data_IF_250524954311
#
_entry.id   IF_250524954311
#
_cell.length_a   1.000
_cell.length_b   1.000
_cell.length_c   1.000
_cell.angle_alpha   90.00
_cell.angle_beta   90.00
_cell.angle_gamma   90.00
#
_symmetry.space_group_name_H-M   'P 1'
#
loop_
_entity.id
_entity.type
_entity.pdbx_description
1 polymer ?
#
# COMPACT_ATOMS: atom_id res chain seq x y z
N UNK A 1 38.85 -31.43 42.59
CA UNK A 1 38.24 -32.86 42.24
C UNK A 1 36.60 -32.86 42.93
N UNK A 2 36.10 -32.58 41.47
CA UNK A 2 34.93 -33.25 41.08
C UNK A 2 33.34 -33.22 41.90
N UNK A 3 32.58 -32.17 41.80
CA UNK A 3 31.26 -32.76 40.49
C UNK A 3 29.91 -33.28 41.12
N UNK A 4 29.04 -33.24 40.50
CA UNK A 4 27.58 -33.81 40.32
C UNK A 4 26.91 -32.90 41.12
N UNK A 5 26.73 -31.84 40.84
CA UNK A 5 24.44 -31.60 40.81
C UNK A 5 24.07 -31.59 39.70
N UNK A 6 22.90 -32.36 39.57
CA UNK A 6 22.18 -32.04 38.20
C UNK A 6 21.28 -33.60 37.99
N UNK A 7 20.42 -33.61 39.17
CA UNK A 7 19.24 -34.40 38.78
C UNK A 7 17.89 -34.32 39.65
N UNK A 8 16.93 -33.92 39.73
CA UNK A 8 15.88 -33.71 40.00
C UNK A 8 14.96 -32.19 39.03
N UNK A 9 14.67 -32.71 38.22
CA UNK A 9 14.27 -31.55 37.47
C UNK A 9 13.44 -31.85 36.35
N UNK A 10 14.32 -33.62 35.60
CA UNK A 10 13.24 -33.39 34.32
C UNK A 10 11.57 -34.56 34.28
N UNK A 11 11.56 -34.78 35.22
CA UNK A 11 9.86 -35.68 35.49
C UNK A 11 8.68 -34.77 35.76
N UNK A 12 8.51 -33.51 35.31
CA UNK A 12 7.32 -32.98 35.64
C UNK A 12 7.22 -32.58 34.39
N UNK A 13 7.33 -31.85 33.36
CA UNK A 13 7.57 -31.88 31.75
C UNK A 13 6.61 -32.39 30.98
N UNK A 14 7.14 -33.69 30.86
CA UNK A 14 7.23 -34.61 29.78
C UNK A 14 4.96 -35.29 30.06
N UNK A 15 4.57 -34.87 31.19
CA UNK A 15 3.29 -35.36 30.88
C UNK A 15 2.46 -34.09 30.33
N UNK A 16 2.65 -32.76 30.23
CA UNK A 16 1.74 -31.75 29.93
C UNK A 16 1.96 -31.39 28.12
N UNK A 17 2.57 -32.10 27.89
CA UNK A 17 2.95 -32.23 25.80
C UNK A 17 2.30 -33.44 25.26
N UNK A 18 1.85 -34.77 26.23
CA UNK A 18 1.02 -35.92 25.46
C UNK A 18 -0.62 -35.28 25.36
N UNK A 19 -1.27 -34.68 26.02
CA UNK A 19 -2.75 -34.49 26.54
C UNK A 19 -2.95 -33.28 25.72
N UNK A 20 -2.36 -32.44 24.56
CA UNK A 20 -2.71 -31.42 23.66
C UNK A 20 -2.92 -32.31 21.88
N UNK A 21 -2.36 -33.33 21.49
CA UNK A 21 -2.80 -33.93 20.50
C UNK A 21 -3.55 -35.32 20.72
N UNK A 22 -4.64 -35.23 20.83
CA UNK A 22 -5.82 -36.21 20.79
C UNK A 22 -7.51 -35.39 21.13
N UNK A 23 -7.92 -34.98 20.30
CA UNK A 23 -9.29 -34.97 20.75
C UNK A 23 -10.10 -35.00 19.27
N UNK A 24 -10.58 -35.76 18.94
CA UNK A 24 -11.52 -35.95 17.61
C UNK A 24 -12.35 -37.58 18.19
N UNK A 25 -13.54 -37.11 18.71
CA UNK A 25 -14.37 -37.85 18.67
C UNK A 25 -14.57 -39.58 18.69
N UNK A 26 -14.71 -40.21 20.00
CA UNK A 26 -16.51 -40.77 19.56
C UNK A 26 -16.60 -41.53 21.02
N UNK A 27 -17.73 -41.42 21.94
CA UNK A 27 -17.94 -42.15 22.95
C UNK A 27 -18.45 -43.45 22.61
N UNK A 28 -18.19 -44.66 23.05
CA UNK A 28 -19.37 -45.00 23.87
C UNK A 28 -19.47 -45.47 25.69
N UNK A 29 -20.19 -45.25 26.41
CA UNK A 29 -20.57 -46.38 27.53
C UNK A 29 -19.70 -46.49 28.35
N UNK A 30 -20.30 -46.00 29.52
CA UNK A 30 -19.74 -46.56 31.12
C UNK A 30 -20.15 -48.40 31.40
N UNK A 31 -19.85 -48.66 32.19
CA UNK A 31 -20.13 -49.70 33.36
C UNK A 31 -19.53 -49.26 34.45
N UNK A 32 -20.58 -49.24 35.79
CA UNK A 32 -20.71 -48.31 37.56
C UNK A 32 -19.50 -49.88 38.28
N UNK A 33 -18.88 -49.48 38.85
CA UNK A 33 -18.20 -49.99 39.68
C UNK A 33 -18.79 -49.45 41.62
N UNK A 34 -18.60 -50.08 42.32
CA UNK A 34 -19.57 -49.74 44.08
C UNK A 34 -18.53 -49.21 45.05
N UNK A 35 -19.23 -48.31 45.50
CA UNK A 35 -18.80 -47.91 46.49
C UNK A 35 -18.38 -48.70 48.16
N UNK A 36 -17.13 -48.63 48.53
CA UNK A 36 -17.25 -48.94 50.01
C UNK A 36 -16.86 -47.98 50.92
N UNK A 37 -17.68 -47.65 51.28
CA UNK A 37 -17.26 -46.52 52.82
C UNK A 37 -16.73 -47.95 53.53
N UNK A 38 -15.39 -47.17 54.33
CA UNK A 38 -15.27 -47.13 55.79
C UNK A 38 -14.70 -46.32 56.71
N UNK A 39 -15.19 -46.41 57.59
CA UNK A 39 -15.26 -44.89 58.49
C UNK A 39 -14.01 -45.51 59.44
N UNK A 40 -13.39 -44.03 59.51
CA UNK A 40 -12.24 -43.31 60.42
C UNK A 40 -12.89 -42.21 60.98
N UNK A 41 -13.20 -42.92 62.61
CA UNK A 41 -13.65 -41.45 63.69
C UNK A 41 -12.34 -41.09 64.08
N UNK A 42 -12.16 -39.74 63.71
CA UNK A 42 -11.44 -39.13 63.85
C UNK A 42 -12.03 -38.06 65.37
N UNK A 43 -11.49 -38.39 66.32
CA UNK A 43 -12.06 -37.27 68.34
C UNK A 43 -11.63 -35.53 67.74
N UNK A 44 -12.76 -35.37 68.32
CA UNK A 44 -13.23 -33.40 67.98
C UNK A 44 -12.34 -33.32 68.87
N UNK A 45 -11.02 -33.08 68.88
CA UNK A 45 -10.62 -31.72 69.39
C UNK A 45 -9.15 -31.06 68.98
N UNK A 46 -9.22 -29.63 69.09
CA UNK A 46 -8.50 -28.83 68.33
C UNK A 46 -8.68 -28.49 66.86
N UNK A 47 -10.13 -28.58 65.92
CA UNK A 47 -10.25 -28.16 64.96
C UNK A 47 -10.84 -26.76 64.89
N UNK A 48 -10.41 -25.76 65.57
CA UNK A 48 -11.05 -24.32 65.54
C UNK A 48 -9.91 -23.10 65.59
N UNK A 49 -9.12 -23.73 65.70
CA UNK A 49 -7.51 -23.06 65.64
C UNK A 49 -6.90 -22.93 64.22
N UNK A 50 -6.79 -24.16 63.74
CA UNK A 50 -6.43 -24.50 62.59
C UNK A 50 -6.82 -24.01 60.89
N UNK A 51 -8.48 -24.15 61.43
CA UNK A 51 -9.47 -23.30 59.79
C UNK A 51 -9.21 -21.99 59.68
N UNK A 52 -9.06 -21.46 60.75
CA UNK A 52 -8.61 -19.66 60.54
C UNK A 52 -7.47 -19.06 59.75
N UNK A 53 -6.05 -20.37 60.34
CA UNK A 53 -4.73 -20.36 59.86
C UNK A 53 -4.11 -21.07 58.43
N UNK A 54 -5.50 -22.32 58.00
CA UNK A 54 -5.05 -22.77 56.49
C UNK A 54 -6.19 -21.58 55.59
N UNK A 55 -7.51 -20.72 56.26
CA UNK A 55 -8.06 -20.32 55.16
C UNK A 55 -7.02 -18.80 55.09
N UNK A 56 -6.25 -18.29 55.28
CA UNK A 56 -5.73 -17.19 55.49
C UNK A 56 -4.02 -17.63 54.61
N UNK A 57 -3.43 -18.93 55.01
CA UNK A 57 -2.49 -19.48 53.73
C UNK A 57 -3.49 -19.69 52.57
N UNK A 58 -4.60 -20.22 52.30
CA UNK A 58 -5.39 -20.70 51.08
C UNK A 58 -5.02 -19.28 50.36
N UNK A 59 -6.33 -18.11 51.16
CA UNK A 59 -6.30 -17.00 50.46
C UNK A 59 -5.18 -16.20 50.33
N UNK A 60 -3.62 -16.33 50.62
CA UNK A 60 -2.54 -15.46 49.93
C UNK A 60 -2.14 -16.65 48.89
N UNK A 61 -2.26 -17.64 49.10
CA UNK A 61 -1.99 -19.00 47.95
C UNK A 61 -2.98 -18.16 46.84
N UNK A 62 -3.72 -18.07 46.73
CA UNK A 62 -4.83 -17.46 45.95
C UNK A 62 -4.46 -16.39 44.84
N UNK A 63 -4.35 -15.54 45.98
CA UNK A 63 -3.63 -13.94 45.54
C UNK A 63 -2.27 -14.34 44.93
N UNK A 64 -1.38 -15.07 45.71
CA UNK A 64 -0.08 -15.23 44.65
C UNK A 64 -0.55 -16.07 43.42
N UNK A 65 -1.01 -16.73 42.76
CA UNK A 65 -1.50 -17.04 42.07
C UNK A 65 -2.25 -16.81 40.85
N UNK A 66 -3.94 -16.00 41.51
CA UNK A 66 -3.89 -14.82 40.45
C UNK A 66 -2.45 -13.83 39.98
N UNK A 67 -1.59 -13.25 40.96
CA UNK A 67 -0.70 -12.38 40.41
C UNK A 67 0.10 -13.12 39.39
N UNK A 68 0.50 -14.17 39.41
CA UNK A 68 1.84 -15.01 38.94
C UNK A 68 0.66 -15.07 37.15
N UNK A 69 -0.27 -15.66 37.25
CA UNK A 69 -1.53 -15.26 36.10
C UNK A 69 -1.52 -14.60 35.10
N UNK A 70 -1.50 -13.00 36.01
CA UNK A 70 -1.80 -11.66 35.52
C UNK A 70 -0.23 -11.25 35.32
N UNK A 71 0.67 -11.40 35.47
CA UNK A 71 2.09 -11.33 34.92
C UNK A 71 2.16 -12.12 33.69
N UNK A 72 1.98 -13.53 33.50
CA UNK A 72 2.26 -14.76 32.63
C UNK A 72 1.33 -14.35 31.51
N UNK A 73 -0.06 -13.39 31.82
CA UNK A 73 -0.98 -12.65 30.92
C UNK A 73 -0.21 -12.35 30.24
N UNK A 74 0.67 -10.62 30.40
CA UNK A 74 0.65 -9.42 30.16
C UNK A 74 2.05 -9.76 29.27
N UNK A 75 3.07 -11.16 29.69
CA UNK A 75 3.83 -11.74 29.21
C UNK A 75 4.06 -12.58 27.91
N UNK A 76 2.69 -12.53 27.69
CA UNK A 76 2.07 -13.35 26.32
C UNK A 76 1.07 -12.04 25.26
N UNK A 77 1.22 -11.04 25.80
CA UNK A 77 0.95 -10.18 24.75
C UNK A 77 2.03 -10.17 23.74
N UNK A 78 1.66 -11.41 23.12
CA UNK A 78 2.32 -11.44 21.57
C UNK A 78 2.80 -9.89 20.82
N UNK A 79 3.46 -9.37 20.59
CA UNK A 79 3.85 -8.13 20.03
C UNK A 79 2.99 -8.13 18.80
N UNK A 80 2.26 -7.53 18.51
CA UNK A 80 1.57 -7.28 17.00
C UNK A 80 2.65 -7.70 16.15
N UNK A 81 2.30 -8.82 15.29
CA UNK A 81 2.93 -9.69 14.27
C UNK A 81 3.67 -8.42 13.49
N UNK A 82 5.36 -8.46 13.56
CA UNK A 82 6.12 -7.64 12.66
C UNK A 82 5.65 -7.38 11.02
N UNK A 83 5.05 -6.18 10.84
CA UNK A 83 4.38 -5.96 10.04
C UNK A 83 5.43 -5.87 8.60
N UNK A 84 5.35 -7.06 7.63
CA UNK A 84 6.29 -7.85 6.78
C UNK A 84 6.21 -6.58 5.88
N UNK A 85 7.52 -6.25 5.52
CA UNK A 85 8.03 -5.48 3.94
C UNK A 85 7.45 -6.05 2.84
N UNK A 86 7.25 -5.46 2.13
CA UNK A 86 6.56 -5.88 0.79
C UNK A 86 7.05 -5.11 -0.19
N UNK A 87 7.39 -5.11 -1.70
CA UNK A 87 7.95 -4.32 -2.84
C UNK A 87 6.96 -4.57 -3.84
N UNK A 88 7.08 -3.35 -4.79
CA UNK A 88 5.80 -3.07 -6.05
C UNK A 88 7.21 -2.61 -6.97
N UNK A 89 6.72 -2.99 -8.26
CA UNK A 89 7.32 -2.36 -9.42
C UNK A 89 6.19 -0.98 -9.79
N UNK A 90 7.79 0.01 -10.07
CA UNK A 90 6.83 1.80 -10.59
C UNK A 90 7.39 1.92 -12.11
N UNK A 91 6.76 2.18 -12.77
CA UNK A 91 7.37 2.60 -14.11
C UNK A 91 6.49 3.88 -14.53
N UNK A 92 7.02 4.34 -15.55
CA UNK A 92 6.05 5.83 -16.34
C UNK A 92 6.60 5.81 -17.75
N UNK A 93 5.79 6.61 -18.46
CA UNK A 93 6.46 7.28 -19.69
C UNK A 93 6.76 6.57 -20.39
N UNK A 94 6.29 5.64 -20.65
CA UNK A 94 6.59 4.75 -21.66
C UNK A 94 5.41 3.44 -22.00
N UNK A 95 5.52 2.67 -23.48
CA UNK A 95 6.69 2.91 -24.38
C UNK A 95 6.19 3.69 -25.92
N UNK A 96 7.26 4.80 -25.92
CA UNK A 96 6.51 5.85 -27.34
C UNK A 96 6.98 5.32 -28.12
N UNK A 97 7.98 4.78 -28.35
CA UNK A 97 8.38 4.47 -29.61
C UNK A 97 7.94 2.84 -30.31
N UNK A 98 8.41 2.68 -31.86
CA UNK A 98 8.78 0.87 -31.64
C UNK A 98 10.24 0.30 -30.79
N UNK A 99 11.44 1.27 -30.60
CA UNK A 99 12.12 0.36 -30.12
C UNK A 99 11.91 0.50 -28.66
N UNK A 100 10.78 1.61 -27.74
CA UNK A 100 10.70 1.32 -26.65
C UNK A 100 9.64 0.00 -26.54
N UNK A 101 8.90 -0.17 -27.61
CA UNK A 101 7.96 -1.18 -27.24
C UNK A 101 8.73 -2.58 -27.42
N UNK A 102 9.52 -2.72 -28.10
CA UNK A 102 10.70 -4.20 -28.22
C UNK A 102 10.81 -4.31 -26.37
N UNK A 103 11.56 -3.02 -26.35
CA UNK A 103 12.25 -2.90 -24.78
C UNK A 103 11.45 -3.16 -23.47
N UNK A 104 9.77 -2.64 -23.88
CA UNK A 104 8.90 -3.07 -23.15
C UNK A 104 8.36 -4.57 -22.76
N UNK A 105 8.61 -5.10 -23.62
CA UNK A 105 8.31 -6.14 -23.75
C UNK A 105 9.01 -6.74 -22.88
N UNK A 106 10.87 -6.95 -22.98
CA UNK A 106 11.98 -7.30 -22.25
C UNK A 106 11.51 -6.52 -21.02
N UNK A 107 10.60 -5.48 -20.24
CA UNK A 107 10.66 -5.42 -18.98
C UNK A 107 9.64 -6.11 -18.21
N UNK A 108 8.59 -6.41 -19.01
CA UNK A 108 7.36 -7.14 -18.79
C UNK A 108 7.84 -8.57 -18.29
N UNK A 109 8.91 -8.76 -19.08
CA UNK A 109 9.27 -10.38 -18.67
C UNK A 109 10.07 -10.30 -17.58
N UNK A 110 10.90 -9.75 -17.23
CA UNK A 110 11.57 -9.03 -16.28
C UNK A 110 11.27 -8.94 -15.07
N UNK A 111 9.89 -8.22 -15.01
CA UNK A 111 8.90 -7.45 -13.74
C UNK A 111 8.20 -9.14 -13.68
N UNK A 112 8.09 -9.78 -14.33
CA UNK A 112 7.47 -11.14 -14.18
C UNK A 112 8.00 -12.28 -13.49
N UNK A 113 9.42 -12.31 -13.87
CA UNK A 113 10.82 -13.36 -13.03
C UNK A 113 10.80 -12.93 -11.70
N UNK A 114 10.72 -11.21 -11.45
CA UNK A 114 10.78 -10.61 -9.87
C UNK A 114 10.04 -11.62 -9.14
N UNK A 115 11.16 -11.63 -7.99
CA UNK A 115 10.16 -12.01 -6.92
C UNK A 115 9.78 -11.10 -5.41
N UNK A 116 8.90 -11.42 -4.91
CA UNK A 116 8.59 -10.26 -3.91
C UNK A 116 7.86 -8.82 -3.97
N UNK A 117 6.94 -9.11 -5.46
CA UNK A 117 6.16 -7.67 -5.73
C UNK A 117 4.42 -7.92 -6.20
N UNK A 118 4.18 -7.11 -5.02
CA UNK A 118 2.70 -7.19 -5.01
C UNK A 118 1.87 -6.81 -6.13
N UNK A 119 2.60 -6.08 -7.13
CA UNK A 119 1.89 -5.10 -7.96
C UNK A 119 3.01 -4.65 -8.62
N UNK A 120 2.33 -4.15 -10.17
CA UNK A 120 2.76 -2.89 -11.00
C UNK A 120 2.19 -1.88 -11.16
N UNK A 121 2.39 -0.53 -10.90
CA UNK A 121 2.05 0.89 -11.05
C UNK A 121 2.73 1.15 -12.20
N UNK A 122 2.07 2.19 -13.30
CA UNK A 122 2.42 2.76 -14.21
C UNK A 122 1.66 3.98 -14.19
N UNK A 123 2.47 4.96 -13.91
CA UNK A 123 2.45 6.48 -13.35
C UNK A 123 2.14 7.28 -14.88
N UNK A 124 1.36 6.69 -15.42
CA UNK A 124 0.80 7.92 -17.21
C UNK A 124 1.73 7.43 -18.36
N UNK A 125 1.07 8.31 -18.96
CA UNK A 125 1.57 8.25 -20.42
C UNK A 125 2.22 6.87 -21.08
N UNK A 126 1.60 6.34 -21.73
CA UNK A 126 1.38 4.87 -22.29
C UNK A 126 1.92 4.98 -23.97
N UNK A 127 1.93 6.01 -24.40
CA UNK A 127 2.71 6.15 -25.60
C UNK A 127 3.00 7.71 -25.78
N UNK A 128 3.92 8.45 -26.41
CA UNK A 128 4.12 9.43 -26.74
C UNK A 128 3.21 10.74 -27.04
N UNK A 129 3.65 11.98 -26.87
CA UNK A 129 2.05 12.75 -26.87
C UNK A 129 1.76 13.23 -28.20
N UNK A 130 2.93 13.35 -29.16
CA UNK A 130 2.29 13.05 -30.79
C UNK A 130 2.35 12.08 -31.90
N UNK A 131 2.71 10.94 -31.00
CA UNK A 131 1.84 9.40 -31.09
C UNK A 131 0.33 9.24 -31.67
N UNK A 132 -0.04 8.91 -32.75
CA UNK A 132 -1.65 8.55 -32.93
C UNK A 132 -2.44 8.39 -31.63
N UNK A 133 -3.79 8.79 -31.21
CA UNK A 133 -4.84 8.18 -30.28
C UNK A 133 -5.84 6.84 -30.75
N UNK A 134 -5.49 6.34 -31.99
CA UNK A 134 -6.25 5.51 -32.50
C UNK A 134 -6.73 4.86 -31.14
N UNK A 135 -8.25 3.85 -31.69
CA UNK A 135 -8.50 2.51 -30.36
C UNK A 135 -7.28 1.84 -30.41
N UNK A 136 -6.40 1.15 -32.18
CA UNK A 136 -6.01 -0.03 -32.04
C UNK A 136 -4.29 -0.02 -31.36
N UNK A 137 -3.85 1.67 -31.43
CA UNK A 137 -2.89 2.13 -30.29
C UNK A 137 -2.84 1.66 -28.59
N UNK A 138 -3.79 2.62 -28.77
CA UNK A 138 -4.18 2.39 -27.09
C UNK A 138 -4.67 0.65 -26.62
N UNK A 139 -5.57 -0.41 -27.27
CA UNK A 139 -5.95 -1.45 -27.63
C UNK A 139 -4.73 -2.60 -27.58
N UNK A 140 -3.27 -2.02 -27.97
CA UNK A 140 -1.95 -2.75 -27.96
C UNK A 140 -1.48 -2.42 -26.74
N UNK A 141 -1.56 -1.00 -26.03
CA UNK A 141 -0.70 -1.05 -24.93
C UNK A 141 -2.05 -1.21 -23.62
N UNK A 142 -3.14 -2.07 -23.80
CA UNK A 142 -4.35 -3.09 -22.91
C UNK A 142 -3.28 -4.08 -23.02
N UNK A 143 -3.23 -4.54 -24.07
CA UNK A 143 -2.70 -5.80 -24.05
C UNK A 143 -1.23 -6.11 -23.80
N UNK A 144 -0.32 -5.45 -23.61
CA UNK A 144 0.82 -5.11 -23.23
C UNK A 144 0.86 -5.31 -21.27
N UNK A 145 -0.68 -4.11 -20.67
CA UNK A 145 -0.78 -4.47 -19.33
C UNK A 145 -1.22 -5.85 -19.24
N UNK A 146 -1.94 -6.49 -19.93
CA UNK A 146 -2.87 -7.71 -19.44
C UNK A 146 -1.66 -9.20 -19.45
N UNK A 147 -0.39 -8.83 -19.92
CA UNK A 147 0.93 -9.84 -19.70
C UNK A 147 1.37 -10.06 -18.64
N UNK A 148 1.34 -8.75 -17.70
CA UNK A 148 2.42 -8.83 -16.07
C UNK A 148 1.12 -9.51 -15.20
N UNK A 149 2.13 -10.57 -14.98
CA UNK A 149 1.24 -11.90 -14.46
C UNK A 149 0.72 -11.86 -12.52
N UNK A 150 0.81 -10.39 -12.02
CA UNK A 150 0.57 -9.85 -11.12
C UNK A 150 -0.51 -8.13 -11.27
N UNK A 151 -1.23 -7.66 -10.51
CA UNK A 151 -1.81 -6.72 -10.84
C UNK A 151 -1.19 -5.14 -11.08
N UNK A 152 -1.72 -4.73 -12.38
CA UNK A 152 -1.30 -3.32 -12.78
C UNK A 152 -2.23 -2.67 -12.67
N UNK A 153 -1.89 -1.54 -11.97
CA UNK A 153 -2.63 -0.18 -11.67
C UNK A 153 -1.83 0.84 -12.72
N UNK A 154 -3.07 1.87 -13.46
CA UNK A 154 -2.86 2.79 -14.38
C UNK A 154 -3.15 3.82 -13.73
N UNK A 155 -2.00 5.07 -13.75
CA UNK A 155 -2.60 6.38 -13.51
C UNK A 155 -2.57 7.01 -14.90
N UNK A 156 -3.58 7.49 -15.31
CA UNK A 156 -3.66 8.04 -16.63
C UNK A 156 -3.07 9.20 -17.13
N UNK A 157 -2.12 9.63 -17.74
CA UNK A 157 -1.19 10.74 -18.25
C UNK A 157 -1.75 11.88 -19.05
N UNK A 158 -1.42 12.36 -20.12
CA UNK A 158 -1.77 13.41 -21.13
C UNK A 158 -1.16 13.23 -21.84
N UNK A 159 -0.12 12.29 -22.62
CA UNK A 159 -0.40 11.48 -24.04
C UNK A 159 -1.84 10.58 -24.14
N UNK A 160 -1.65 9.91 -22.64
CA UNK A 160 -2.87 8.94 -22.71
C UNK A 160 -4.91 9.67 -23.44
N UNK A 161 -4.62 10.92 -23.41
CA UNK A 161 -5.82 11.47 -24.35
C UNK A 161 -6.04 13.08 -24.60
N UNK A 162 -5.43 13.75 -23.84
CA UNK A 162 -5.06 15.54 -23.55
C UNK A 162 -4.18 15.86 -24.38
N UNK A 163 -3.40 15.05 -25.21
CA UNK A 163 -2.03 15.67 -26.12
C UNK A 163 -2.75 14.82 -27.49
N UNK A 164 -3.78 14.72 -27.46
CA UNK A 164 -4.76 13.71 -29.24
C UNK A 164 -5.14 14.12 -30.02
N UNK A 165 -4.99 15.48 -29.36
CA UNK A 165 -5.45 16.98 -30.34
C UNK A 165 -4.21 16.74 -31.12
N UNK A 166 -2.98 16.66 -30.67
CA UNK A 166 -2.10 17.01 -31.86
C UNK A 166 -2.11 15.33 -32.85
N UNK A 167 -2.70 14.81 -33.01
CA UNK A 167 -3.01 13.60 -33.55
C UNK A 167 -3.78 14.07 -34.14
N UNK A 168 -4.95 14.88 -33.83
CA UNK A 168 -5.99 15.22 -35.00
C UNK A 168 -7.67 15.19 -33.80
N UNK A 169 -7.27 13.74 -32.94
CA UNK A 169 -8.10 13.09 -32.26
C UNK A 169 -8.90 14.51 -31.16
N UNK A 170 -10.04 14.28 -30.54
CA UNK A 170 -11.10 14.73 -29.81
C UNK A 170 -10.47 14.40 -28.31
N UNK A 171 -10.31 15.39 -27.25
CA UNK A 171 -9.03 14.83 -26.47
C UNK A 171 -10.70 14.05 -25.15
N UNK A 172 -12.00 14.84 -25.38
CA UNK A 172 -12.96 14.11 -24.36
C UNK A 172 -13.37 12.79 -25.14
N UNK A 173 -13.21 12.51 -26.02
CA UNK A 173 -13.79 11.34 -26.95
C UNK A 173 -13.15 10.24 -25.91
N UNK A 174 -11.42 10.58 -26.37
CA UNK A 174 -10.41 9.60 -26.17
C UNK A 174 -10.77 9.72 -24.61
N UNK A 175 -10.59 10.63 -23.71
CA UNK A 175 -10.84 10.35 -22.07
C UNK A 175 -12.17 9.11 -22.13
N UNK A 176 -12.73 9.21 -22.86
CA UNK A 176 -14.01 8.60 -22.72
C UNK A 176 -13.56 7.31 -23.18
N UNK A 177 -12.95 6.91 -24.19
CA UNK A 177 -12.00 5.79 -24.75
C UNK A 177 -11.27 5.22 -23.27
N UNK A 178 -10.31 5.97 -23.04
CA UNK A 178 -9.44 5.84 -22.29
C UNK A 178 -9.97 4.47 -21.01
N UNK A 179 -11.16 5.81 -20.55
CA UNK A 179 -11.98 4.76 -19.35
C UNK A 179 -12.47 3.81 -19.33
N UNK A 180 -12.91 3.98 -21.05
CA UNK A 180 -13.49 2.41 -20.99
C UNK A 180 -13.13 1.28 -21.64
N UNK A 181 -11.75 1.68 -21.67
CA UNK A 181 -10.61 0.37 -22.29
C UNK A 181 -9.62 -0.08 -20.99
N UNK A 182 -9.36 0.85 -20.17
CA UNK A 182 -8.23 0.81 -19.25
C UNK A 182 -9.20 0.38 -17.70
N UNK A 183 -10.53 1.00 -17.74
CA UNK A 183 -11.33 0.90 -16.13
C UNK A 183 -12.55 0.20 -16.69
N UNK A 184 -12.67 -1.17 -17.28
CA UNK A 184 -13.52 -2.05 -17.87
C UNK A 184 -14.94 -2.31 -16.88
N UNK A 185 -13.95 -2.51 -15.40
CA UNK A 185 -14.59 -2.94 -14.61
C UNK A 185 -14.47 -2.03 -13.17
N UNK A 186 -14.51 -0.84 -13.32
CA UNK A 186 -14.88 -0.03 -11.67
C UNK A 186 -14.50 -0.98 -10.42
N UNK A 187 -13.49 -0.38 -9.84
CA UNK A 187 -12.96 -1.35 -8.44
C UNK A 187 -12.18 -2.06 -8.64
N UNK A 188 -11.69 -2.84 -9.93
CA UNK A 188 -10.76 -3.65 -10.20
C UNK A 188 -9.28 -3.49 -10.93
N UNK A 189 -8.08 -3.72 -11.28
CA UNK A 189 -7.22 -3.50 -11.93
C UNK A 189 -7.24 -4.36 -12.35
N UNK A 190 -6.15 -4.09 -13.78
CA UNK A 190 -5.27 -4.59 -15.06
C UNK A 190 -4.42 -5.67 -14.38
N UNK A 191 -4.12 -6.82 -15.35
CA UNK A 191 -3.19 -8.10 -15.12
C UNK A 191 -4.19 -9.10 -15.21
N UNK A 192 -2.97 -10.31 -15.04
CA UNK A 192 -3.49 -11.56 -15.14
C UNK A 192 -4.12 -11.95 -14.02
N UNK A 193 -3.56 -11.13 -12.64
CA UNK A 193 -4.21 -11.60 -11.66
C UNK A 193 -4.47 -10.25 -10.26
N UNK A 194 -6.02 -9.66 -10.95
CA UNK A 194 -6.31 -8.46 -10.94
C UNK A 194 -6.71 -8.56 -9.13
N UNK A 195 -6.93 -7.07 -8.49
CA UNK A 195 -6.74 -7.59 -7.19
C UNK A 195 -8.21 -5.94 -7.12
N UNK A 196 -8.78 -6.17 -5.62
CA UNK A 196 -9.82 -5.45 -5.54
C UNK A 196 -8.99 -3.95 -5.13
N UNK A 197 -9.91 -2.40 -5.53
CA UNK A 197 -9.78 -1.55 -4.78
C UNK A 197 -11.09 -0.80 -4.92
N UNK A 198 -10.75 0.63 -3.98
CA UNK A 198 -12.13 1.05 -4.36
C UNK A 198 -11.80 1.81 -4.75
N UNK A 199 -13.02 2.56 -5.59
CA UNK A 199 -12.96 3.75 -6.69
C UNK A 199 -13.87 4.90 -5.79
N UNK A 200 -13.84 5.76 -6.21
CA UNK A 200 -14.32 7.00 -6.17
C UNK A 200 -15.37 7.28 -6.64
N UNK A 201 -16.01 5.82 -7.55
CA UNK A 201 -17.47 5.90 -8.18
C UNK A 201 -17.05 6.45 -9.65
N UNK A 202 -18.33 5.71 -10.26
CA UNK A 202 -18.17 5.67 -11.76
C UNK A 202 -18.13 6.93 -12.58
N UNK A 203 -17.79 7.99 -11.92
CA UNK A 203 -17.68 9.22 -13.08
C UNK A 203 -16.33 8.81 -13.18
N UNK A 204 -15.45 8.54 -12.26
CA UNK A 204 -13.48 8.58 -12.05
C UNK A 204 -12.93 7.22 -11.91
N UNK A 205 -13.25 6.63 -12.63
CA UNK A 205 -13.07 5.11 -12.33
C UNK A 205 -11.73 4.69 -11.79
N UNK A 206 -10.79 5.89 -12.72
CA UNK A 206 -9.45 5.81 -12.79
C UNK A 206 -8.79 6.65 -11.22
N UNK A 207 -9.99 7.30 -10.30
CA UNK A 207 -9.29 7.01 -8.73
C UNK A 207 -9.67 5.84 -8.31
N UNK A 208 -8.76 5.15 -7.61
CA UNK A 208 -8.63 4.10 -6.58
C UNK A 208 -7.82 4.50 -5.68
N UNK A 209 -8.36 3.97 -4.53
CA UNK A 209 -7.71 3.41 -3.01
C UNK A 209 -7.44 1.85 -3.18
N UNK A 210 -6.45 1.77 -2.38
CA UNK A 210 -6.26 0.50 -1.93
C UNK A 210 -5.40 0.59 -0.52
N UNK A 211 -4.98 -0.10 0.26
CA UNK A 211 -4.10 -0.67 1.37
C UNK A 211 -3.44 -1.74 1.54
N UNK A 212 -2.28 -1.61 2.02
CA UNK A 212 -1.66 -3.04 1.90
C UNK A 212 -0.95 -3.00 3.67
N UNK A 213 -0.37 -3.82 4.43
CA UNK A 213 -0.56 -3.70 5.78
C UNK A 213 -0.68 -2.15 5.97
N UNK A 214 -0.38 -1.27 6.50
CA UNK A 214 -0.62 0.12 7.54
C UNK A 214 -0.46 1.20 6.49
N UNK A 215 -0.27 0.55 5.08
CA UNK A 215 0.17 2.04 3.39
C UNK A 215 -0.76 2.09 3.28
N UNK A 216 -1.53 3.27 2.96
CA UNK A 216 -2.72 3.88 1.98
C UNK A 216 -1.95 3.98 0.50
N UNK A 217 -2.68 3.43 -0.33
CA UNK A 217 -1.94 4.36 -1.35
C UNK A 217 -3.40 4.95 -2.77
N UNK A 218 -3.04 5.57 -3.48
CA UNK A 218 -4.10 6.28 -4.20
C UNK A 218 -3.66 6.65 -5.12
N UNK A 219 -4.27 6.93 -6.47
CA UNK A 219 -4.14 7.16 -7.70
C UNK A 219 -5.31 8.29 -7.97
N UNK A 220 -4.45 9.45 -8.55
CA UNK A 220 -5.29 10.70 -8.70
C UNK A 220 -4.93 10.76 -10.05
N UNK A 221 -5.99 11.31 -10.75
CA UNK A 221 -6.13 11.89 -11.94
C UNK A 221 -5.41 13.21 -12.12
N UNK A 222 -4.14 13.45 -12.15
CA UNK A 222 -3.43 14.54 -12.40
C UNK A 222 -2.59 14.75 -13.44
N UNK A 223 -2.78 15.37 -14.87
CA UNK A 223 -2.02 14.83 -16.02
C UNK A 223 -0.85 15.88 -16.39
N UNK A 224 -0.34 15.87 -17.25
CA UNK A 224 0.93 16.59 -17.84
C UNK A 224 0.89 17.87 -18.14
N UNK A 225 0.08 18.19 -19.17
CA UNK A 225 -0.15 19.04 -20.44
C UNK A 225 -0.85 20.41 -19.56
N UNK A 226 -0.09 20.71 -18.38
CA UNK A 226 -0.87 21.82 -17.40
C UNK A 226 -2.32 21.51 -16.75
N UNK A 227 -2.25 20.35 -16.22
CA UNK A 227 -3.66 19.39 -15.63
C UNK A 227 -4.39 19.40 -16.90
N UNK A 228 -4.33 19.51 -17.97
CA UNK A 228 -4.68 19.66 -19.42
C UNK A 228 -6.18 20.89 -19.36
N UNK A 229 -4.96 21.92 -19.03
CA UNK A 229 -5.51 23.35 -19.58
C UNK A 229 -4.66 23.99 -20.75
N UNK A 230 -3.72 23.43 -20.92
CA UNK A 230 -3.14 23.76 -22.68
C UNK A 230 -4.26 23.93 -23.65
N UNK A 231 -3.69 25.01 -24.20
CA UNK A 231 -4.80 25.19 -25.40
C UNK A 231 -4.54 24.47 -26.74
N UNK A 232 -5.21 24.19 -27.17
CA UNK A 232 -5.53 23.72 -28.64
C UNK A 232 -7.03 23.86 -29.56
N UNK A 233 -7.03 23.84 -30.94
CA UNK A 233 -7.24 24.10 -31.76
C UNK A 233 -8.74 23.42 -31.71
N UNK A 234 -9.55 23.81 -31.45
CA UNK A 234 -11.42 23.26 -30.65
C UNK A 234 -11.57 23.08 -29.74
N UNK A 235 -10.67 23.12 -28.54
CA UNK A 235 -10.89 23.63 -27.24
C UNK A 235 -12.09 24.21 -27.36
N UNK A 236 -13.11 23.65 -25.84
CA UNK A 236 -14.80 23.95 -26.12
C UNK A 236 -14.90 24.15 -24.55
N UNK A 237 -15.64 24.89 -23.96
CA UNK A 237 -15.71 24.97 -22.45
C UNK A 237 -16.22 23.93 -21.43
N UNK A 238 -16.64 22.34 -22.27
CA UNK A 238 -16.67 21.22 -22.09
C UNK A 238 -15.44 20.71 -21.22
N UNK A 239 -14.42 21.22 -22.41
CA UNK A 239 -12.78 20.72 -21.96
C UNK A 239 -12.84 21.15 -20.39
N UNK A 240 -13.03 23.15 -20.13
CA UNK A 240 -12.70 23.27 -19.10
C UNK A 240 -13.47 22.67 -18.00
N UNK A 241 -14.77 22.57 -18.03
CA UNK A 241 -15.51 22.17 -16.46
C UNK A 241 -15.34 20.44 -16.85
N UNK A 242 -14.35 19.81 -17.52
CA UNK A 242 -14.32 18.59 -17.11
C UNK A 242 -12.58 18.22 -15.88
N UNK A 243 -11.98 19.70 -16.72
CA UNK A 243 -10.74 19.87 -16.01
C UNK A 243 -10.97 20.25 -14.25
N UNK A 244 -11.75 21.08 -14.08
CA UNK A 244 -12.63 21.66 -12.73
C UNK A 244 -12.98 20.58 -11.99
N UNK A 245 -14.35 19.72 -12.40
CA UNK A 245 -14.81 18.61 -11.72
C UNK A 245 -13.51 17.76 -11.74
N UNK A 246 -12.99 17.15 -12.64
CA UNK A 246 -11.42 16.03 -12.11
C UNK A 246 -10.75 16.53 -11.22
N UNK A 247 -10.33 17.74 -11.36
CA UNK A 247 -9.50 18.32 -10.13
C UNK A 247 -9.95 18.52 -8.56
N UNK A 248 -10.88 18.98 -8.73
CA UNK A 248 -11.64 19.18 -7.98
C UNK A 248 -12.17 17.35 -6.87
N UNK A 249 -12.14 16.51 -8.00
CA UNK A 249 -12.45 15.16 -7.40
C UNK A 249 -11.31 14.47 -7.05
N UNK A 250 -10.03 15.02 -7.55
CA UNK A 250 -8.88 14.41 -6.80
C UNK A 250 -8.52 14.97 -5.64
N UNK A 251 -8.80 16.56 -5.58
CA UNK A 251 -8.39 16.91 -4.13
C UNK A 251 -9.29 15.94 -3.04
N UNK A 252 -10.62 15.87 -3.28
CA UNK A 252 -11.27 14.80 -2.72
C UNK A 252 -11.12 13.88 -1.87
N UNK A 253 -10.62 13.08 -3.20
CA UNK A 253 -9.98 11.97 -2.86
C UNK A 253 -8.92 11.90 -2.21
N UNK A 254 -8.14 12.81 -2.76
CA UNK A 254 -6.60 12.96 -1.47
C UNK A 254 -6.93 12.96 -0.27
N UNK A 255 -7.85 14.31 0.34
CA UNK A 255 -8.22 14.17 1.42
C UNK A 255 -8.54 13.11 1.83
N UNK A 256 -9.66 12.19 1.33
CA UNK A 256 -10.40 11.47 2.06
C UNK A 256 -9.22 10.19 2.35
N UNK A 257 -8.23 10.15 1.63
CA UNK A 257 -7.15 8.74 1.61
C UNK A 257 -6.99 9.26 2.63
N UNK A 258 -5.84 10.77 3.17
CA UNK A 258 -5.60 11.02 4.26
C UNK A 258 -6.11 10.77 5.55
N UNK A 259 -7.39 11.00 5.43
CA UNK A 259 -8.51 10.85 6.52
C UNK A 259 -8.80 9.74 6.91
N UNK A 260 -8.92 8.64 6.23
CA UNK A 260 -9.11 7.31 6.28
C UNK A 260 -7.42 6.71 6.97
N UNK A 261 -6.37 7.24 6.32
CA UNK A 261 -5.24 6.72 6.97
C UNK A 261 -4.71 7.88 8.31
N UNK A 262 -5.49 8.91 8.68
CA UNK A 262 -5.98 8.89 9.86
C UNK A 262 -6.20 7.86 10.87
N UNK A 263 -8.06 7.64 10.85
CA UNK A 263 -8.32 6.71 11.41
C UNK A 263 -8.32 5.65 11.31
N UNK A 264 -7.24 5.13 10.50
CA UNK A 264 -7.24 3.56 10.58
C UNK A 264 -5.22 3.40 11.37
N UNK A 265 -5.43 4.15 11.21
CA UNK A 265 -3.82 4.62 11.77
C UNK A 265 -2.92 3.79 10.88
N UNK A 266 -2.49 4.18 9.62
CA UNK A 266 -1.80 3.75 9.03
C UNK A 266 -0.44 4.45 9.06
N UNK A 267 0.61 3.88 8.72
CA UNK A 267 1.99 4.60 9.06
C UNK A 267 2.52 5.33 7.92
N UNK A 268 2.05 5.08 6.35
CA UNK A 268 2.53 6.33 5.16
C UNK A 268 1.12 6.30 4.37
N UNK A 269 0.95 6.87 3.27
CA UNK A 269 0.74 7.28 2.37
C UNK A 269 1.16 7.62 1.26
N UNK A 270 0.48 6.52 -0.01
CA UNK A 270 1.79 6.77 -0.96
C UNK A 270 0.88 7.39 -2.41
N UNK A 271 0.85 8.44 -3.08
CA UNK A 271 0.27 9.14 -3.39
C UNK A 271 0.45 8.99 -5.56
N UNK A 272 -0.28 8.79 -6.22
CA UNK A 272 0.08 8.37 -7.77
C UNK A 272 -0.47 9.52 -8.47
N UNK A 273 -0.31 10.66 -9.33
CA UNK A 273 -0.16 11.07 -10.27
C UNK A 273 0.68 11.17 -11.43
N UNK A 274 0.07 11.95 -12.33
CA UNK A 274 1.39 11.57 -14.21
C UNK A 274 2.10 13.08 -13.74
N UNK A 275 1.38 14.14 -13.72
CA UNK A 275 2.11 15.67 -14.20
C UNK A 275 3.31 16.10 -12.77
N UNK A 276 4.48 16.19 -13.64
CA UNK A 276 5.36 17.67 -12.83
C UNK A 276 4.58 18.31 -12.28
N UNK A 277 4.04 18.62 -10.96
CA UNK A 277 3.54 20.04 -10.37
C UNK A 277 4.32 20.95 -10.65
N UNK A 278 5.71 20.98 -10.65
CA UNK A 278 6.58 21.94 -10.53
C UNK A 278 6.80 22.28 -9.00
N UNK A 279 6.84 21.41 -8.28
CA UNK A 279 7.38 21.58 -6.72
C UNK A 279 8.33 22.95 -6.48
N UNK A 280 9.32 22.89 -7.80
CA UNK A 280 10.67 23.89 -7.50
C UNK A 280 10.10 25.27 -8.01
N UNK A 281 8.79 25.60 -8.50
CA UNK A 281 8.49 26.53 -8.47
C UNK A 281 8.79 28.16 -7.70
N UNK A 282 9.01 29.15 -8.66
CA UNK A 282 9.69 30.18 -7.51
C UNK A 282 8.77 31.05 -6.78
N UNK A 283 8.73 31.32 -5.43
CA UNK A 283 7.42 32.43 -5.23
C UNK A 283 7.13 33.48 -6.01
N UNK A 284 8.30 34.02 -6.85
CA UNK A 284 8.15 35.40 -7.95
C UNK A 284 7.07 35.26 -9.06
N UNK A 285 7.06 33.58 -9.07
CA UNK A 285 6.53 33.33 -10.44
C UNK A 285 4.69 33.11 -9.71
N UNK A 286 3.73 33.00 -10.99
CA UNK A 286 2.32 32.77 -10.76
C UNK A 286 2.29 32.18 -10.30
N UNK A 287 0.83 31.92 -9.05
CA UNK A 287 0.43 30.29 -9.34
C UNK A 287 0.24 29.72 -10.57
N UNK A 288 0.43 28.28 -10.69
CA UNK A 288 0.39 27.55 -11.86
C UNK A 288 -1.45 26.51 -11.36
N UNK A 289 -1.42 25.92 -13.21
CA UNK A 289 -2.82 25.17 -12.75
C UNK A 289 -2.84 23.85 -11.67
N UNK A 290 -1.71 23.60 -11.13
CA UNK A 290 -1.51 22.63 -10.22
C UNK A 290 -1.40 23.62 -9.20
N UNK A 291 -1.91 24.45 -8.76
CA UNK A 291 -1.69 25.12 -7.26
C UNK A 291 -2.49 25.10 -6.30
N UNK A 292 -3.64 24.66 -6.70
CA UNK A 292 -5.21 24.11 -5.35
C UNK A 292 -4.97 23.09 -5.13
N UNK A 293 -4.02 21.87 -6.27
CA UNK A 293 -4.04 20.42 -5.76
C UNK A 293 -2.17 20.96 -4.57
N UNK A 294 -1.32 21.55 -5.26
CA UNK A 294 -0.06 21.32 -4.19
C UNK A 294 -0.71 21.74 -2.75
N UNK A 295 -1.26 23.14 -2.75
CA UNK A 295 -1.65 23.71 -1.89
C UNK A 295 -2.51 22.55 -0.82
N UNK A 296 -3.69 21.50 -1.43
CA UNK A 296 -4.16 20.70 -0.18
C UNK A 296 -3.24 19.24 -0.01
N UNK A 297 -2.25 19.42 -1.20
CA UNK A 297 -1.54 18.44 -0.48
C UNK A 297 -0.58 18.87 0.58
N UNK A 298 0.25 19.89 0.57
CA UNK A 298 0.82 20.85 1.59
C UNK A 298 0.01 20.65 2.72
N UNK A 299 -1.27 20.65 3.13
CA UNK A 299 -2.27 20.76 4.45
C UNK A 299 -2.31 19.02 4.70
N UNK A 300 -2.92 18.16 3.48
CA UNK A 300 -2.51 16.88 4.56
C UNK A 300 -1.22 16.57 4.66
N UNK A 301 -0.02 16.47 4.15
CA UNK A 301 1.22 16.29 4.44
C UNK A 301 1.25 16.90 6.02
N UNK A 302 0.84 18.11 6.23
CA UNK A 302 1.31 18.93 7.82
C UNK A 302 0.37 18.24 8.86
N UNK A 303 -0.87 18.13 8.08
CA UNK A 303 -1.83 17.79 8.93
C UNK A 303 -1.30 16.05 9.50
N UNK A 304 -1.30 15.03 8.68
CA UNK A 304 -0.83 13.77 8.63
C UNK A 304 0.30 13.47 9.89
N UNK A 305 1.19 14.22 9.66
CA UNK A 305 2.27 14.07 10.17
C UNK A 305 3.25 12.92 10.50
N UNK A 306 2.75 12.02 8.90
CA UNK A 306 3.82 10.71 8.89
C UNK A 306 4.39 10.57 7.40
N UNK A 307 4.93 10.23 7.45
CA UNK A 307 5.57 9.75 5.39
C UNK A 307 4.72 9.55 4.60
N UNK A 308 4.57 10.85 3.68
CA UNK A 308 4.46 10.29 2.69
C UNK A 308 5.03 10.36 1.39
N UNK A 309 4.65 9.36 0.51
CA UNK A 309 5.36 9.46 -0.71
C UNK A 309 4.18 9.71 -2.41
N UNK A 310 4.96 10.47 -2.93
CA UNK A 310 4.09 10.98 -4.17
C UNK A 310 4.72 10.64 -5.19
N UNK A 311 4.48 9.27 -6.06
CA UNK A 311 4.72 9.05 -7.77
C UNK A 311 4.36 9.58 -8.66
N UNK A 312 5.41 10.59 -9.44
CA UNK A 312 4.70 10.80 -11.12
C UNK A 312 5.81 10.75 -11.99
N UNK A 313 5.43 11.07 -13.30
CA UNK A 313 6.00 11.30 -14.45
C UNK A 313 6.48 12.47 -14.95
N UNK A 314 6.19 12.63 -16.14
CA UNK A 314 6.01 13.54 -16.90
C UNK A 314 7.28 14.12 -17.58
N UNK A 315 7.83 14.38 -16.49
CA UNK A 315 9.32 14.72 -16.60
C UNK A 315 10.93 13.90 -17.25
N UNK A 316 10.57 12.42 -17.65
CA UNK A 316 11.19 11.79 -18.38
C UNK A 316 12.19 11.62 -17.63
N UNK A 317 12.83 11.63 -16.11
CA UNK A 317 13.98 11.83 -15.25
C UNK A 317 13.83 11.14 -14.40
N UNK A 318 14.94 10.00 -13.65
CA UNK A 318 14.90 9.36 -12.49
C UNK A 318 14.99 9.87 -11.48
N UNK A 319 14.04 10.48 -10.68
CA UNK A 319 14.37 11.53 -9.44
C UNK A 319 13.94 10.81 -7.60
N UNK A 320 14.59 10.87 -6.88
CA UNK A 320 13.76 10.90 -5.41
C UNK A 320 14.67 12.12 -4.69
N UNK A 321 13.76 12.73 -4.33
CA UNK A 321 13.82 13.80 -3.59
C UNK A 321 12.84 14.35 -2.83
N UNK A 322 12.96 15.21 -1.81
CA UNK A 322 11.79 15.76 -0.91
C UNK A 322 11.56 17.13 -1.19
N UNK A 323 10.87 17.66 -2.26
CA UNK A 323 10.82 19.47 -2.78
C UNK A 323 9.50 19.77 -1.83
N UNK A 324 9.01 19.41 -1.55
CA UNK A 324 7.69 20.21 -1.10
C UNK A 324 8.19 21.19 0.23
N UNK A 325 7.85 22.17 0.27
CA UNK A 325 7.85 23.49 1.03
C UNK A 325 6.67 23.38 1.98
N UNK A 326 6.73 23.96 3.21
CA UNK A 326 5.24 25.18 3.62
C UNK A 326 5.43 26.31 2.87
N UNK A 327 4.29 26.68 2.79
CA UNK A 327 4.16 28.07 2.11
C UNK A 327 4.31 29.08 2.83
N UNK A 328 4.24 29.06 4.21
CA UNK A 328 4.08 29.98 5.35
C UNK A 328 5.57 29.77 5.86
N UNK A 329 6.44 29.66 6.18
CA UNK A 329 7.55 28.97 6.29
C UNK A 329 8.92 28.92 5.80
N UNK A 330 8.43 28.28 4.50
CA UNK A 330 9.83 28.21 3.71
C UNK A 330 10.43 26.82 3.95
N UNK A 331 10.11 26.23 5.00
CA UNK A 331 10.37 25.23 5.60
C UNK A 331 10.24 23.79 4.35
N UNK A 332 11.22 22.91 4.55
CA UNK A 332 10.78 21.86 3.26
C UNK A 332 10.10 20.46 4.60
N UNK A 333 9.02 20.14 3.86
CA UNK A 333 8.71 19.03 4.45
C UNK A 333 9.10 17.56 4.08
N UNK A 334 10.64 17.50 5.00
CA UNK A 334 11.27 16.32 5.33
C UNK A 334 10.62 14.70 5.08
N UNK A 335 9.24 14.90 6.11
CA UNK A 335 8.51 13.78 6.00
C UNK A 335 7.51 13.57 4.44
N UNK A 336 7.80 14.17 3.53
CA UNK A 336 7.09 14.34 1.69
C UNK A 336 8.67 13.43 1.53
N UNK A 337 7.95 12.77 0.30
CA UNK A 337 9.32 12.01 -0.77
C UNK A 337 8.25 12.20 -1.83
N UNK A 338 9.47 13.11 -3.34
CA UNK A 338 8.89 12.64 -4.62
C UNK A 338 9.49 11.63 -5.29
N UNK A 339 9.20 10.77 -5.86
CA UNK A 339 9.35 9.61 -6.79
C UNK A 339 9.15 9.92 -8.19
N UNK A 340 9.85 10.22 -9.15
CA UNK A 340 9.89 9.66 -10.41
C UNK A 340 10.76 8.78 -11.09
N UNK A 341 9.91 7.51 -11.94
CA UNK A 341 10.36 6.46 -12.27
C UNK A 341 11.31 6.90 -13.43
N UNK A 342 12.35 5.73 -14.07
CA UNK A 342 12.05 6.05 -15.60
C UNK A 342 11.40 6.48 -16.68
N UNK A 343 11.74 7.07 -17.20
CA UNK A 343 11.02 7.20 -18.83
C UNK A 343 11.56 6.99 -20.25
N UNK A 344 10.78 7.13 -21.01
CA UNK A 344 11.36 7.25 -22.60
C UNK A 344 12.86 8.32 -22.59
N UNK A 345 14.36 7.64 -23.25
CA UNK A 345 14.09 6.55 -23.41
C UNK A 345 14.57 5.54 -22.79
N UNK A 346 15.16 5.86 -21.03
CA UNK A 346 15.22 4.80 -20.41
C UNK A 346 13.92 3.51 -19.71
N UNK A 347 14.03 2.58 -20.59
CA UNK A 347 12.93 1.27 -20.55
C UNK A 347 12.95 0.43 -19.17
N UNK A 348 13.31 0.93 -17.76
CA UNK A 348 13.58 0.62 -16.51
C UNK A 348 12.65 0.56 -15.39
N UNK A 349 12.76 0.00 -14.76
CA UNK A 349 11.29 0.39 -13.35
C UNK A 349 12.15 0.91 -12.21
N UNK A 350 11.59 0.66 -11.38
CA UNK A 350 12.10 1.40 -9.45
C UNK A 350 11.51 0.25 -9.00
N UNK A 351 12.10 -0.81 -8.12
CA UNK A 351 11.64 -1.52 -6.94
C UNK A 351 11.50 -1.02 -6.13
N UNK A 352 10.47 -0.27 -5.65
CA UNK A 352 9.82 -0.14 -4.04
C UNK A 352 9.17 -0.53 -2.98
N UNK A 353 10.22 -0.70 -2.08
CA UNK A 353 10.19 -1.48 -0.99
C UNK A 353 9.34 -0.59 -0.34
N UNK A 354 8.39 -0.93 0.76
CA UNK A 354 7.94 -0.49 1.98
C UNK A 354 8.03 -1.41 2.99
N UNK A 355 8.85 -0.50 4.00
CA UNK A 355 9.02 -1.12 5.36
C UNK A 355 8.79 -0.27 6.42
N UNK A 356 7.42 -0.71 6.78
CA UNK A 356 6.65 -0.21 8.13
C UNK A 356 7.71 -0.06 9.20
N UNK A 357 8.52 -0.88 9.23
CA UNK A 357 9.03 -0.99 10.55
C UNK A 357 10.15 0.13 10.87
N UNK A 358 10.60 0.79 9.15
CA UNK A 358 11.95 1.66 9.29
C UNK A 358 11.31 2.97 8.82
N UNK A 359 12.15 3.50 9.38
CA UNK A 359 11.98 5.31 10.02
C UNK A 359 12.02 5.68 8.64
N UNK A 360 12.77 5.49 7.50
CA UNK A 360 12.46 5.58 6.18
C UNK A 360 11.78 3.98 5.30
N UNK A 361 10.79 4.56 5.31
CA UNK A 361 9.62 3.69 4.78
C UNK A 361 9.39 3.63 3.46
N UNK A 362 9.70 4.34 2.74
CA UNK A 362 9.95 3.88 1.23
C UNK A 362 11.47 3.63 1.04
N UNK A 363 11.53 2.59 0.27
CA UNK A 363 13.21 2.31 -0.05
C UNK A 363 13.08 2.03 -1.71
N UNK A 364 13.63 3.45 -2.17
CA UNK A 364 13.55 3.20 -3.95
C UNK A 364 14.76 2.83 -4.44
N UNK A 365 14.48 1.51 -5.53
CA UNK A 365 15.71 1.19 -6.01
C UNK A 365 15.72 0.95 -7.56
N UNK A 366 16.64 1.25 -8.31
CA UNK A 366 16.75 1.04 -9.90
C UNK A 366 16.96 0.07 -10.05
N UNK A 367 16.06 -0.52 -10.62
CA UNK A 367 16.30 -1.96 -11.49
C UNK A 367 16.16 -1.68 -12.88
N UNK A 368 17.89 -2.11 -13.40
CA UNK A 368 18.05 -2.12 -14.42
C UNK A 368 18.27 -3.51 -15.25
N UNK A 369 17.20 -3.16 -16.45
CA UNK A 369 16.58 -4.44 -17.42
C UNK A 369 17.77 -4.06 -18.43
N UNK A 370 19.04 -4.90 -18.00
CA UNK A 370 19.72 -4.84 -19.05
C UNK A 370 20.36 -5.76 -20.31
N UNK A 371 19.36 -6.09 -20.76
CA UNK A 371 18.86 -6.30 -22.04
C UNK A 371 18.38 -5.15 -23.13
N UNK A 372 17.57 -4.14 -21.82
CA UNK A 372 17.61 -2.71 -22.43
C UNK A 372 18.55 -1.76 -23.11
N UNK A 373 20.08 -1.91 -22.12
CA UNK A 373 21.10 -1.24 -22.52
C UNK A 373 21.89 -1.18 -23.75
N UNK A 374 21.24 -1.97 -24.62
CA UNK A 374 21.93 -1.81 -26.18
C UNK A 374 21.04 -1.37 -27.02
#
# INVERSE_FOLDING_TARGET
MHSWLYGLSLKMVDFAILLIRWKRRSLPLLPKLPLFFNSLTLKKTNLKRSTAYWRKCMAQYLLSLSLIVALLADANAQNPPAEESFAFALIADMPYSPVDSLRFGRLVEEINRAEGLEWVIHVGDIKGGSSSCSDDLLQSRLEWFQQFERPFILAPGDNDWTDCHRSGYQPLDRLAHVRALFFPRPGWTLGQHPMRVVTQGGTFPEHVRWTHGRTSFAVLHIVGSHNATAKFEGRTQANDEEVKRRTDAAIAWMRETFAQAAEQDHRAVFLIIHANPRFERREDEPDGPYAAFLQALEQEVVRFGRPVALAHGDSHYFRVDKPLRQAATGQRLTRFTRIEPFGTPDIHYLRVIVDPADSHIFQVHAEIVEANLD
#
